data_IF_730348798314
#
_entry.id   IF_730348798314
#
_cell.length_a   1.000
_cell.length_b   1.000
_cell.length_c   1.000
_cell.angle_alpha   90.00
_cell.angle_beta   90.00
_cell.angle_gamma   90.00
#
_symmetry.space_group_name_H-M   'P 1'
#
loop_
_entity.id
_entity.type
_entity.pdbx_description
1 polymer ?
#
# COMPACT_ATOMS: atom_id res chain seq x y z
N UNK A 1 10.44 -6.23 -20.10
CA UNK A 1 10.26 -5.48 -18.89
C UNK A 1 8.69 -4.69 -18.98
N UNK A 2 8.13 -3.86 -19.71
CA UNK A 2 7.04 -3.19 -19.17
C UNK A 2 5.36 -3.95 -19.70
N UNK A 3 5.58 -4.75 -19.64
CA UNK A 3 4.26 -5.77 -19.52
C UNK A 3 4.18 -6.09 -18.51
N UNK A 4 5.20 -6.67 -17.76
CA UNK A 4 5.11 -7.30 -16.96
C UNK A 4 4.72 -6.74 -15.47
N UNK A 5 5.30 -5.11 -15.36
CA UNK A 5 5.21 -4.54 -14.40
C UNK A 5 3.45 -3.65 -14.62
N UNK A 6 2.75 -3.46 -15.89
CA UNK A 6 1.29 -3.43 -15.83
C UNK A 6 0.85 -4.56 -15.45
N UNK A 7 0.92 -5.99 -15.47
CA UNK A 7 0.35 -6.86 -15.44
C UNK A 7 0.29 -7.08 -14.00
N UNK A 8 1.26 -6.55 -13.12
CA UNK A 8 1.01 -6.63 -11.40
C UNK A 8 0.33 -5.58 -10.76
N UNK A 9 0.70 -4.02 -11.14
CA UNK A 9 -0.16 -2.79 -10.82
C UNK A 9 -1.45 -3.75 -11.01
N UNK A 10 -2.30 -4.47 -11.86
CA UNK A 10 -3.69 -4.62 -12.51
C UNK A 10 -4.06 -5.61 -11.53
N UNK A 11 -2.99 -6.46 -11.44
CA UNK A 11 -3.15 -7.36 -10.06
C UNK A 11 -3.49 -6.94 -8.81
N UNK A 12 -2.52 -6.13 -8.26
CA UNK A 12 -2.58 -5.42 -7.49
C UNK A 12 -4.15 -4.40 -6.91
N UNK A 13 -4.14 -3.80 -8.01
CA UNK A 13 -5.35 -3.06 -7.90
C UNK A 13 -6.94 -4.00 -8.04
N UNK A 14 -6.82 -5.09 -8.87
CA UNK A 14 -8.01 -6.06 -8.77
C UNK A 14 -8.17 -6.87 -7.26
N UNK A 15 -6.68 -7.30 -6.91
CA UNK A 15 -6.67 -7.67 -5.77
C UNK A 15 -7.36 -6.60 -4.54
N UNK A 16 -6.79 -5.27 -4.30
CA UNK A 16 -7.22 -4.70 -3.52
C UNK A 16 -8.36 -4.19 -3.50
N UNK A 17 -9.21 -3.80 -4.78
CA UNK A 17 -10.29 -3.45 -4.90
C UNK A 17 -11.53 -4.68 -4.88
N UNK A 18 -11.12 -5.94 -5.04
CA UNK A 18 -11.65 -7.01 -4.43
C UNK A 18 -12.35 -7.48 -3.12
N UNK A 19 -10.81 -7.26 -2.15
CA UNK A 19 -10.54 -7.34 -1.00
C UNK A 19 -11.85 -6.64 -0.02
N UNK A 20 -11.48 -5.12 -0.63
CA UNK A 20 -11.70 -3.74 -0.09
C UNK A 20 -13.66 -4.35 0.08
N UNK A 21 -14.34 -5.16 -1.05
CA UNK A 21 -15.63 -5.64 -1.21
C UNK A 21 -16.04 -6.49 -0.54
N UNK A 22 -15.18 -7.75 -0.54
CA UNK A 22 -15.17 -9.05 0.61
C UNK A 22 -15.32 -8.15 1.77
N UNK A 23 -14.50 -7.58 2.40
CA UNK A 23 -13.89 -7.09 3.57
C UNK A 23 -15.92 -6.74 3.80
N UNK A 24 -15.85 -5.60 3.41
CA UNK A 24 -17.25 -5.12 3.69
C UNK A 24 -18.39 -5.25 3.66
N UNK A 25 -18.98 -6.41 2.67
CA UNK A 25 -20.29 -7.34 2.38
C UNK A 25 -19.91 -8.07 2.91
N UNK A 26 -18.82 -9.40 3.49
CA UNK A 26 -18.99 -10.42 3.68
C UNK A 26 -17.94 -10.67 5.11
N UNK A 27 -17.22 -10.25 5.12
CA UNK A 27 -16.19 -10.50 6.83
C UNK A 27 -17.04 -9.82 7.84
N UNK A 28 -17.50 -8.60 7.17
CA UNK A 28 -18.60 -7.60 7.89
C UNK A 28 -18.08 -7.21 9.49
N UNK A 29 -16.47 -7.42 9.52
CA UNK A 29 -16.09 -6.79 11.08
C UNK A 29 -16.03 -5.21 10.49
N UNK A 30 -17.35 -4.86 11.56
CA UNK A 30 -17.33 -3.16 11.67
C UNK A 30 -17.04 -2.46 12.80
N UNK A 31 -16.75 -3.61 13.84
CA UNK A 31 -16.18 -3.45 15.13
C UNK A 31 -14.48 -2.55 15.18
N UNK A 32 -13.97 -2.21 14.18
CA UNK A 32 -12.38 -2.10 13.45
C UNK A 32 -12.20 -0.86 15.22
N UNK A 33 -13.10 0.01 15.43
CA UNK A 33 -12.64 0.81 16.77
C UNK A 33 -13.01 0.36 17.93
N UNK A 34 -13.66 -0.92 18.20
CA UNK A 34 -13.71 -1.04 19.64
C UNK A 34 -12.70 -1.75 20.68
N UNK A 35 -12.16 -2.29 19.90
CA UNK A 35 -10.64 -3.29 20.62
C UNK A 35 -9.47 -2.58 19.79
N UNK A 36 -8.59 -1.68 20.36
CA UNK A 36 -7.58 -0.71 20.03
C UNK A 36 -6.61 -2.10 20.21
N UNK A 37 -5.54 -2.60 19.16
CA UNK A 37 -4.59 -3.23 19.32
C UNK A 37 -3.73 -2.22 18.91
N UNK A 38 -3.07 -2.41 20.75
CA UNK A 38 -1.56 -1.27 20.76
C UNK A 38 -0.66 -1.46 19.59
N UNK A 39 -0.54 -2.69 18.83
CA UNK A 39 0.68 -2.61 17.61
C UNK A 39 -0.20 -3.32 16.23
N UNK A 40 -0.80 -3.24 16.54
CA UNK A 40 -1.75 -3.94 14.85
C UNK A 40 -1.59 -2.89 13.72
N UNK A 41 -0.15 -3.16 13.12
CA UNK A 41 -0.40 -2.57 12.01
C UNK A 41 -1.52 -3.19 11.14
N UNK A 42 -2.07 -4.71 11.01
CA UNK A 42 -2.50 -5.59 10.33
C UNK A 42 -3.68 -6.35 11.29
N UNK A 43 -4.73 -6.43 10.82
CA UNK A 43 -5.87 -7.60 12.02
C UNK A 43 -5.53 -8.71 11.72
N UNK A 44 -5.87 -9.46 12.27
CA UNK A 44 -5.25 -10.89 11.85
C UNK A 44 -5.31 -11.32 10.37
N UNK A 45 -6.86 -11.10 10.32
CA UNK A 45 -6.87 -11.65 8.47
C UNK A 45 -5.71 -10.48 7.50
N UNK A 46 -5.37 -9.90 7.62
CA UNK A 46 -3.99 -8.94 7.04
C UNK A 46 -3.55 -9.31 6.77
N UNK A 47 -2.75 -10.58 7.82
CA UNK A 47 -1.43 -11.38 7.47
C UNK A 47 -1.67 -12.24 6.86
N UNK A 48 -2.85 -12.86 6.27
CA UNK A 48 -3.10 -13.74 4.84
C UNK A 48 -2.53 -13.07 3.90
N UNK A 49 -2.94 -11.35 3.73
CA UNK A 49 -2.65 -10.29 2.83
C UNK A 49 -1.47 -10.13 3.06
N UNK A 50 -0.68 -10.22 3.74
CA UNK A 50 0.60 -9.49 3.81
C UNK A 50 1.60 -10.87 3.04
N UNK A 51 1.33 -11.97 3.44
CA UNK A 51 1.64 -13.09 2.42
C UNK A 51 1.42 -12.88 0.41
N UNK A 52 0.23 -12.27 0.36
CA UNK A 52 -0.16 -11.94 -1.26
C UNK A 52 0.83 -10.65 -1.61
N UNK A 53 0.58 -9.72 -0.31
CA UNK A 53 1.56 -8.63 -0.69
C UNK A 53 3.06 -8.22 -0.74
N UNK A 54 3.60 -9.79 -0.33
CA UNK A 54 4.80 -10.16 -0.23
C UNK A 54 5.72 -10.42 -1.09
N UNK A 55 4.80 -11.49 -2.11
CA UNK A 55 4.25 -12.07 -2.78
C UNK A 55 4.67 -11.19 -4.26
N UNK A 56 3.72 -10.40 -4.31
CA UNK A 56 3.50 -9.43 -5.22
C UNK A 56 5.16 -8.43 -5.01
N UNK A 57 5.77 -8.03 -4.03
CA UNK A 57 6.62 -7.36 -3.75
C UNK A 57 7.70 -8.28 -4.40
N UNK A 58 7.75 -10.04 -4.18
CA UNK A 58 8.57 -10.84 -4.46
C UNK A 58 8.65 -10.68 -6.11
N UNK A 59 7.82 -10.76 -6.32
CA UNK A 59 8.19 -10.54 -8.37
C UNK A 59 8.76 -9.79 -8.47
N UNK A 60 8.73 -8.59 -8.10
CA UNK A 60 9.43 -6.93 -8.86
C UNK A 60 10.57 -7.23 -8.32
N UNK A 61 10.98 -8.24 -7.34
CA UNK A 61 12.41 -7.82 -6.65
C UNK A 61 13.56 -9.20 -7.23
N UNK A 62 12.37 -10.45 -7.86
CA UNK A 62 13.56 -11.19 -8.03
C UNK A 62 14.00 -11.14 -9.86
N UNK A 63 13.93 -9.95 -10.32
CA UNK A 63 14.92 -9.62 -11.18
C UNK A 63 16.38 -9.50 -10.84
N UNK A 64 17.09 -9.10 -9.63
CA UNK A 64 18.62 -9.32 -9.30
C UNK A 64 18.05 -8.65 -7.78
N UNK A 65 18.01 -9.79 -6.70
CA UNK A 65 18.81 -9.36 -5.58
C UNK A 65 20.29 -9.32 -5.17
N UNK A 66 20.92 -8.31 -4.67
CA UNK A 66 22.43 -8.39 -4.29
C UNK A 66 22.21 -7.87 -2.99
N UNK A 67 23.25 -7.61 -2.15
CA UNK A 67 23.09 -7.22 -0.62
C UNK A 67 23.58 -5.81 -0.93
N UNK A 68 23.50 -5.00 -1.84
CA UNK A 68 23.72 -3.95 -2.09
C UNK A 68 22.34 -3.55 -3.02
N UNK A 69 21.36 -4.24 -3.26
CA UNK A 69 19.88 -3.58 -3.84
C UNK A 69 19.11 -3.92 -2.72
N UNK A 70 19.38 -4.68 -1.44
CA UNK A 70 18.08 -4.86 -0.23
C UNK A 70 17.68 -3.68 0.49
N UNK A 71 18.21 -2.78 0.51
CA UNK A 71 17.42 -1.20 0.88
C UNK A 71 16.48 -0.62 -0.42
N UNK A 72 16.67 -0.73 -1.21
CA UNK A 72 16.15 -0.16 -2.47
C UNK A 72 14.58 -0.67 -2.68
N UNK A 73 15.12 -2.61 -2.47
CA UNK A 73 13.99 -3.59 -2.72
C UNK A 73 13.05 -3.41 -1.47
N UNK A 74 13.35 -3.16 -0.19
CA UNK A 74 12.82 -2.88 1.21
C UNK A 74 11.59 -1.57 0.88
N UNK A 75 12.18 -0.88 0.52
CA UNK A 75 11.81 0.45 0.20
C UNK A 75 10.56 0.41 -1.26
N UNK A 76 10.82 -0.24 -2.18
CA UNK A 76 9.70 -0.63 -3.20
C UNK A 76 8.76 -1.38 -2.87
N UNK A 77 9.31 -2.50 -1.86
CA UNK A 77 8.10 -3.31 -1.57
C UNK A 77 6.82 -2.43 -0.48
N UNK A 78 7.80 -1.54 0.76
CA UNK A 78 7.16 -1.11 1.05
C UNK A 78 6.23 -0.10 0.88
N UNK A 79 6.56 0.67 0.01
CA UNK A 79 5.56 1.26 -0.99
C UNK A 79 4.53 0.70 -1.81
N UNK A 80 4.55 -0.34 -2.01
CA UNK A 80 3.74 -1.41 -2.89
C UNK A 80 2.96 -2.09 -2.24
N UNK A 81 3.17 -2.33 -0.76
CA UNK A 81 2.40 -2.96 0.21
C UNK A 81 1.27 -1.55 0.65
N UNK A 82 2.03 -0.55 1.70
CA UNK A 82 1.46 0.57 1.74
C UNK A 82 0.22 1.22 0.79
N UNK A 83 0.77 1.05 -0.68
CA UNK A 83 0.02 1.65 -1.46
C UNK A 83 -1.38 0.81 -1.82
N UNK A 84 -1.19 -0.64 -1.66
CA UNK A 84 -2.36 -1.42 -1.68
C UNK A 84 -3.27 -1.52 -0.59
N UNK A 85 -2.56 -1.05 0.65
CA UNK A 85 -3.11 -1.12 1.72
C UNK A 85 -4.51 0.11 1.53
N UNK A 86 -3.49 1.35 0.82
CA UNK A 86 -4.28 2.93 1.12
C UNK A 86 -5.50 2.44 0.30
N UNK A 87 -5.54 1.75 -0.69
CA UNK A 87 -6.09 1.83 -2.09
C UNK A 87 -7.43 0.73 -1.60
N UNK A 88 -7.27 -0.47 -0.73
CA UNK A 88 -8.01 -0.82 -0.22
C UNK A 88 -9.05 -0.11 0.82
N UNK A 89 -8.22 0.15 1.75
CA UNK A 89 -9.09 1.36 3.16
C UNK A 89 -9.92 2.44 1.80
N UNK A 90 -9.17 2.99 1.12
CA UNK A 90 -10.08 3.70 0.22
C UNK A 90 -11.22 3.77 -0.37
N UNK A 91 -10.88 2.05 -1.15
CA UNK A 91 -12.60 1.12 -1.75
C UNK A 91 -13.20 0.94 -0.14
N UNK A 92 -12.97 0.48 0.97
CA UNK A 92 -13.78 0.05 1.94
C UNK A 92 -14.82 1.29 2.24
N UNK A 93 -13.76 2.45 2.53
CA UNK A 93 -14.58 3.63 2.86
C UNK A 93 -15.60 4.02 2.03
N UNK A 94 -15.24 4.72 1.10
CA UNK A 94 -16.33 4.66 -0.38
C UNK A 94 -17.13 3.71 -0.10
N UNK A 95 -17.23 2.50 -0.14
CA UNK A 95 -18.12 1.49 -0.37
C UNK A 95 -19.47 1.72 0.90
N UNK A 96 -18.37 2.16 2.08
CA UNK A 96 -19.39 2.46 3.42
C UNK A 96 -20.40 4.19 3.01
N UNK A 97 -19.65 4.96 2.66
CA UNK A 97 -20.09 6.27 1.98
C UNK A 97 -21.39 6.15 1.29
N UNK A 98 -21.05 5.23 0.36
CA UNK A 98 -21.97 5.16 -1.36
C UNK A 98 -22.90 4.33 -0.74
N UNK A 99 -22.93 3.30 -0.04
CA UNK A 99 -23.61 2.09 -0.04
C UNK A 99 -23.74 0.83 0.91
N UNK A 100 -23.91 1.87 2.15
CA UNK A 100 -23.76 1.57 3.75
C UNK A 100 -24.53 0.21 3.81
N UNK A 101 -24.13 -0.69 4.52
CA UNK A 101 -24.52 -2.00 5.21
C UNK A 101 -25.52 -1.43 6.42
N UNK A 102 -26.42 -2.41 6.44
CA UNK A 102 -27.14 -2.28 7.60
C UNK A 102 -26.62 -2.77 8.37
N UNK A 103 -26.79 -1.72 9.68
CA UNK A 103 -25.97 -2.06 10.98
C UNK A 103 -24.20 -1.84 11.42
N UNK A 104 -24.39 -1.09 10.02
CA UNK A 104 -22.70 -0.40 10.51
C UNK A 104 -22.78 0.96 11.50
N UNK A 105 -22.30 1.45 12.33
CA UNK A 105 -22.62 2.37 13.20
C UNK A 105 -21.63 3.69 12.79
N UNK A 106 -20.96 3.45 11.30
CA UNK A 106 -20.54 4.29 10.71
C UNK A 106 -20.61 4.75 9.18
N UNK A 107 -22.12 3.95 8.79
CA UNK A 107 -23.16 4.12 7.43
C UNK A 107 -22.94 5.27 7.36
N UNK A 108 -22.90 5.49 5.81
CA UNK A 108 -23.14 7.03 4.83
C UNK A 108 -21.22 8.29 5.72
N UNK A 109 -20.59 7.41 6.14
CA UNK A 109 -19.33 8.71 6.68
C UNK A 109 -18.32 8.03 6.05
N UNK A 110 -17.05 8.68 5.63
CA UNK A 110 -16.36 8.29 4.90
C UNK A 110 -15.06 7.79 6.23
N UNK A 111 -14.01 8.35 6.72
CA UNK A 111 -13.51 8.10 7.46
C UNK A 111 -13.63 8.73 8.57
N UNK A 112 -13.48 7.77 10.29
CA UNK A 112 -13.83 8.34 11.29
C UNK A 112 -12.88 8.22 12.34
N UNK A 113 -12.27 8.80 12.95
CA UNK A 113 -11.20 9.19 14.24
C UNK A 113 -11.45 7.70 14.76
N UNK A 114 -9.58 7.04 14.69
CA UNK A 114 -9.81 5.87 15.46
C UNK A 114 -10.07 4.44 14.87
N UNK A 115 -10.94 4.72 13.63
CA UNK A 115 -11.08 3.61 12.69
C UNK A 115 -10.05 2.68 11.99
N UNK A 116 -8.94 3.15 12.53
CA UNK A 116 -8.21 2.27 11.54
C UNK A 116 -7.14 1.63 12.74
N UNK A 117 -6.41 0.47 12.32
CA UNK A 117 -5.55 -0.24 13.31
C UNK A 117 -4.69 0.17 13.99
N UNK A 118 -3.83 0.86 13.14
CA UNK A 118 -2.46 1.44 13.65
C UNK A 118 -3.21 3.60 14.76
N UNK A 119 -4.02 3.18 15.34
CA UNK A 119 -4.71 4.47 16.01
C UNK A 119 -3.82 4.67 16.92
N UNK A 120 -2.55 4.49 16.93
CA UNK A 120 -1.16 5.32 18.27
C UNK A 120 -0.70 6.28 17.28
N UNK A 121 -0.81 5.87 16.07
CA UNK A 121 -0.41 7.24 15.05
C UNK A 121 -1.22 8.40 14.83
N UNK A 122 -2.55 8.70 15.21
CA UNK A 122 -3.85 9.28 15.31
C UNK A 122 -3.59 9.78 14.00
N UNK A 123 -4.42 10.97 13.48
CA UNK A 123 -5.21 11.49 12.45
C UNK A 123 -4.47 12.67 12.44
N UNK A 124 -4.86 12.98 11.39
CA UNK A 124 -5.22 14.59 10.77
C UNK A 124 -6.76 14.71 10.79
N UNK A 125 -7.23 15.84 11.65
CA UNK A 125 -8.97 16.10 11.42
C UNK A 125 -9.35 16.97 9.87
N UNK A 126 -10.08 16.41 8.87
CA UNK A 126 -10.33 17.02 7.69
C UNK A 126 -11.68 17.56 7.38
N UNK A 127 -12.24 17.63 8.80
CA UNK A 127 -13.79 18.29 9.23
C UNK A 127 -14.96 17.14 8.83
N UNK A 128 -14.87 16.94 7.63
CA UNK A 128 -15.89 15.81 7.58
C UNK A 128 -15.09 14.61 7.48
N UNK A 129 -14.00 14.38 7.50
CA UNK A 129 -13.36 13.05 7.55
C UNK A 129 -11.79 13.08 8.74
N UNK A 130 -11.62 11.88 9.13
CA UNK A 130 -10.23 11.70 9.65
C UNK A 130 -9.24 11.71 8.70
N UNK A 131 -8.21 11.10 8.44
CA UNK A 131 -7.21 11.03 7.44
C UNK A 131 -6.14 10.28 8.28
N UNK A 132 -5.86 8.96 8.64
CA UNK A 132 -5.07 8.44 9.03
C UNK A 132 -2.90 8.72 8.93
N UNK A 133 -2.72 9.36 9.60
CA UNK A 133 -1.28 9.53 9.66
C UNK A 133 -0.29 8.59 8.87
N UNK A 134 -0.48 7.04 9.11
CA UNK A 134 -0.42 6.26 8.02
C UNK A 134 -0.18 6.53 7.14
N UNK A 135 -1.20 7.01 6.01
CA UNK A 135 -1.49 7.57 4.80
C UNK A 135 0.13 8.47 4.64
N UNK A 136 0.35 9.25 4.83
CA UNK A 136 2.13 10.08 4.83
C UNK A 136 3.11 9.36 4.83
N UNK A 137 2.92 8.25 5.85
CA UNK A 137 3.87 6.57 5.32
C UNK A 137 4.23 6.46 4.33
N UNK A 138 2.99 6.12 3.46
CA UNK A 138 2.82 5.90 1.93
C UNK A 138 3.28 6.83 1.05
N UNK A 139 3.07 8.13 0.94
CA UNK A 139 3.26 8.78 0.68
C UNK A 139 5.25 8.72 0.48
N UNK A 140 5.40 8.86 1.28
CA UNK A 140 7.07 8.59 2.03
C UNK A 140 7.69 7.45 1.42
N UNK A 141 6.94 6.30 1.53
CA UNK A 141 7.51 5.32 0.53
C UNK A 141 7.81 5.51 -0.88
N UNK A 142 6.32 5.75 -1.31
CA UNK A 142 6.17 6.03 -2.63
C UNK A 142 7.15 7.51 -3.30
N UNK A 143 7.44 8.29 -2.33
CA UNK A 143 8.66 9.01 -2.65
C UNK A 143 10.10 8.78 -2.98
N UNK A 144 10.51 8.22 -1.68
CA UNK A 144 11.56 7.24 -1.65
C UNK A 144 11.97 6.24 -2.56
N UNK A 145 10.81 5.41 -2.76
CA UNK A 145 10.94 4.23 -4.00
C UNK A 145 10.86 5.10 -6.10
N UNK A 146 10.47 6.28 -5.77
CA UNK A 146 11.02 7.18 -7.35
C UNK A 146 11.72 7.90 -6.65
N UNK A 147 12.44 8.03 -5.87
CA UNK A 147 13.87 8.91 -6.23
C UNK A 147 14.83 7.79 -5.76
N UNK A 148 15.01 6.16 -5.09
CA UNK A 148 15.87 5.54 -5.51
C UNK A 148 15.91 4.48 -6.96
N UNK A 149 14.54 4.42 -7.65
CA UNK A 149 14.75 4.33 -9.43
C UNK A 149 15.05 5.04 -10.40
N UNK A 150 14.91 6.65 -10.18
CA UNK A 150 15.89 7.87 -11.18
C UNK A 150 17.40 7.70 -11.04
N UNK A 151 17.36 7.28 -9.20
CA UNK A 151 19.15 7.31 -9.34
C UNK A 151 19.98 6.41 -10.11
N UNK A 152 18.97 5.09 -9.91
CA UNK A 152 19.08 3.69 -10.69
C UNK A 152 19.30 4.15 -12.17
N UNK A 153 18.35 4.04 -13.05
CA UNK A 153 18.01 5.44 -14.35
C UNK A 153 19.10 5.90 -14.33
N UNK A 154 19.97 6.97 -13.71
CA UNK A 154 20.50 8.14 -13.98
C UNK A 154 22.18 7.16 -13.90
N UNK A 155 22.85 6.52 -12.99
CA UNK A 155 23.54 5.55 -12.88
C UNK A 155 23.87 4.41 -13.88
N UNK A 156 22.72 3.79 -14.52
CA UNK A 156 22.94 3.18 -15.90
C UNK A 156 23.10 3.98 -17.22
N UNK A 157 22.81 5.02 -17.24
CA UNK A 157 22.98 5.86 -18.13
C UNK A 157 24.55 6.61 -18.22
N UNK A 158 24.54 6.91 -17.51
CA UNK A 158 26.13 7.27 -16.90
C UNK A 158 27.09 6.52 -17.25
N UNK A 159 27.00 5.14 -17.32
CA UNK A 159 27.97 3.99 -16.92
C UNK A 159 27.80 3.17 -18.62
N UNK A 160 26.75 3.41 -18.81
CA UNK A 160 26.58 3.37 -20.84
C UNK A 160 27.19 3.93 -21.67
N UNK A 161 27.34 5.40 -21.54
CA UNK A 161 27.76 6.58 -21.89
C UNK A 161 29.39 6.45 -21.83
N UNK A 162 29.42 6.29 -20.30
CA UNK A 162 31.16 6.21 -20.40
C UNK A 162 31.37 4.64 -21.47
N UNK A 163 31.12 3.88 -21.51
CA UNK A 163 31.63 2.57 -22.21
C UNK A 163 31.53 2.80 -23.37
N UNK A 164 30.55 3.44 -23.82
CA UNK A 164 30.53 3.87 -25.74
C UNK A 164 32.07 4.82 -25.97
N UNK A 165 32.33 5.63 -25.14
CA UNK A 165 33.51 6.58 -25.14
C UNK A 165 34.95 5.59 -25.17
N UNK A 166 34.72 4.92 -24.28
CA UNK A 166 36.27 3.36 -24.22
C UNK A 166 35.98 2.47 -25.71
N UNK A 167 35.15 3.14 -26.56
CA UNK A 167 34.81 2.00 -27.66
C UNK A 167 35.01 2.78 -28.85
N UNK A 168 35.41 3.74 -29.19
CA UNK A 168 35.77 4.36 -30.07
C UNK A 168 37.01 5.21 -29.98
#
# INVERSE_FOLDING_TARGET
MRRGVWGLILSALAFSVSYAFVEYYIIRDTTFGYNPVLFSLLYPYHFAMAAVFVIAAYGLLCAHVSVKGIVPSLVIAGALFSSMLAIEDFVWFVLRAAAPVHGDANAGKLVVAGEWTTQFMGSVDAHFTAIPNWYFLSIGFSAAALGTTRRRQRQQLTAAASDHLLTT
#
